data_IF_374865975533
#
_entry.id   IF_374865975533
#
_cell.length_a   1.000
_cell.length_b   1.000
_cell.length_c   1.000
_cell.angle_alpha   90.00
_cell.angle_beta   90.00
_cell.angle_gamma   90.00
#
_symmetry.space_group_name_H-M   'P 1'
#
loop_
_entity.id
_entity.type
_entity.pdbx_description
1 polymer ?
#
# COMPACT_ATOMS: atom_id res chain seq x y z
N UNK A 1 29.77 -66.84 -14.80
CA UNK A 1 30.75 -66.07 -15.67
C UNK A 1 29.69 -64.80 -14.82
N UNK A 2 30.52 -64.06 -13.98
CA UNK A 2 30.55 -62.41 -13.67
C UNK A 2 30.60 -61.55 -14.62
N UNK A 3 30.21 -60.34 -14.71
CA UNK A 3 30.30 -59.04 -14.71
C UNK A 3 29.38 -58.38 -14.01
N UNK A 4 30.34 -57.70 -13.38
CA UNK A 4 29.56 -56.34 -12.70
C UNK A 4 29.47 -55.31 -13.17
N UNK A 5 28.90 -54.07 -13.30
CA UNK A 5 28.40 -53.40 -13.58
C UNK A 5 28.22 -52.30 -12.45
N UNK A 6 28.40 -51.07 -12.46
CA UNK A 6 28.53 -50.16 -11.08
C UNK A 6 27.84 -48.88 -11.47
N UNK A 7 26.53 -48.83 -10.83
CA UNK A 7 26.19 -47.27 -9.79
C UNK A 7 26.41 -45.80 -11.10
N UNK A 8 25.69 -45.58 -11.71
CA UNK A 8 25.39 -43.87 -11.08
C UNK A 8 23.62 -43.94 -11.24
N UNK A 9 23.29 -43.15 -9.84
CA UNK A 9 21.89 -42.98 -9.62
C UNK A 9 22.37 -40.98 -9.30
N UNK A 10 21.97 -40.02 -10.22
CA UNK A 10 21.98 -38.62 -9.78
C UNK A 10 20.05 -38.13 -9.64
N UNK A 11 19.78 -38.22 -8.46
CA UNK A 11 18.26 -37.41 -7.70
C UNK A 11 18.96 -36.14 -7.73
N UNK A 12 18.32 -35.30 -8.19
CA UNK A 12 18.54 -33.90 -8.19
C UNK A 12 17.19 -33.59 -7.63
N UNK A 13 17.66 -33.51 -6.31
CA UNK A 13 17.00 -32.82 -5.00
C UNK A 13 16.97 -31.38 -5.87
N UNK A 14 15.89 -30.97 -5.78
CA UNK A 14 15.14 -29.72 -5.75
C UNK A 14 15.17 -28.95 -4.44
N UNK A 15 16.31 -27.95 -4.26
CA UNK A 15 16.04 -27.36 -3.04
C UNK A 15 15.55 -26.21 -3.04
N UNK A 16 14.23 -26.41 -2.65
CA UNK A 16 13.34 -25.12 -2.50
C UNK A 16 13.91 -24.26 -1.07
N UNK A 17 14.50 -23.11 -1.35
CA UNK A 17 14.90 -22.41 -0.28
C UNK A 17 13.52 -21.45 0.01
N UNK A 18 12.67 -22.24 1.00
CA UNK A 18 11.66 -21.20 1.79
C UNK A 18 12.91 -20.22 2.40
N UNK A 19 12.82 -19.28 2.14
CA UNK A 19 13.06 -17.79 2.94
C UNK A 19 11.80 -17.84 4.13
N UNK A 20 12.50 -18.87 5.50
CA UNK A 20 12.00 -18.87 6.62
C UNK A 20 12.11 -16.53 7.32
N UNK A 21 11.32 -16.31 7.26
CA UNK A 21 11.74 -14.96 8.13
C UNK A 21 12.06 -15.24 9.67
N UNK A 22 13.16 -14.66 9.68
CA UNK A 22 13.31 -15.29 11.61
C UNK A 22 12.31 -15.53 11.98
N UNK A 23 12.30 -16.32 12.70
CA UNK A 23 11.42 -17.09 14.02
C UNK A 23 11.58 -15.50 15.44
N UNK A 24 12.25 -15.12 15.40
CA UNK A 24 12.49 -13.68 16.38
C UNK A 24 12.11 -12.71 15.79
N UNK A 25 11.65 -12.22 14.48
CA UNK A 25 10.93 -11.40 14.31
C UNK A 25 9.19 -11.31 14.30
N UNK A 26 8.83 -12.45 14.22
CA UNK A 26 7.66 -13.22 14.30
C UNK A 26 7.01 -12.93 15.37
N UNK A 27 7.84 -13.61 16.97
CA UNK A 27 7.60 -13.26 17.81
C UNK A 27 7.51 -12.41 18.59
N UNK A 28 8.73 -11.30 18.40
CA UNK A 28 8.39 -9.56 18.80
C UNK A 28 7.46 -9.09 18.03
N UNK A 29 7.03 -9.16 16.62
CA UNK A 29 5.28 -8.58 16.47
C UNK A 29 4.31 -9.48 17.27
N UNK A 30 4.10 -10.38 17.53
CA UNK A 30 3.33 -11.12 18.33
C UNK A 30 3.38 -10.77 19.46
N UNK A 31 4.31 -10.41 20.37
CA UNK A 31 4.45 -9.84 22.11
C UNK A 31 3.97 -8.54 21.81
N UNK A 32 4.68 -7.48 20.75
CA UNK A 32 3.33 -6.34 20.58
C UNK A 32 2.38 -6.57 20.78
N UNK A 33 1.49 -7.06 19.41
CA UNK A 33 0.35 -7.67 19.37
C UNK A 33 -0.35 -7.56 20.64
N UNK A 34 0.12 -8.60 21.60
CA UNK A 34 -0.47 -8.80 22.39
C UNK A 34 -0.67 -7.81 23.88
N UNK A 35 0.39 -6.97 24.09
CA UNK A 35 0.41 -6.46 24.51
C UNK A 35 -0.34 -4.91 24.55
N UNK A 36 -0.61 -4.77 23.08
CA UNK A 36 -1.81 -3.83 22.74
C UNK A 36 -3.00 -4.10 22.40
N UNK A 37 -3.26 -5.75 22.32
CA UNK A 37 -4.92 -5.95 23.17
C UNK A 37 -4.88 -6.59 24.42
N UNK A 38 -4.11 -6.74 25.19
CA UNK A 38 -3.94 -6.29 26.36
C UNK A 38 -4.58 -5.25 27.13
N UNK A 39 -3.83 -4.17 26.50
CA UNK A 39 -4.21 -2.61 26.89
C UNK A 39 -5.74 -1.91 27.14
N UNK A 40 -5.90 -2.62 25.45
CA UNK A 40 -7.25 -1.42 25.31
C UNK A 40 -8.55 -2.30 24.83
N UNK A 41 -8.58 -4.18 24.21
CA UNK A 41 -9.54 -4.58 24.45
C UNK A 41 -9.88 -5.73 25.24
N UNK A 42 -9.35 -6.32 26.43
CA UNK A 42 -9.37 -7.15 27.33
C UNK A 42 -10.78 -7.05 27.98
N UNK A 43 -11.39 -5.67 27.70
CA UNK A 43 -12.25 -5.02 28.64
C UNK A 43 -13.34 -6.21 28.55
N UNK A 44 -14.11 -6.94 27.33
CA UNK A 44 -14.78 -7.36 27.49
C UNK A 44 -14.41 -9.36 26.39
N UNK A 45 -15.39 -10.17 27.27
CA UNK A 45 -15.11 -11.63 27.12
C UNK A 45 -15.06 -11.41 25.69
N UNK A 46 -16.04 -11.58 24.78
CA UNK A 46 -16.22 -11.35 23.27
C UNK A 46 -15.06 -11.06 22.51
N UNK A 47 -14.21 -9.89 22.45
CA UNK A 47 -12.88 -9.29 22.05
C UNK A 47 -11.68 -10.54 23.02
N UNK A 48 -11.51 -10.50 24.06
CA UNK A 48 -10.67 -11.46 24.16
C UNK A 48 -10.89 -13.11 23.70
N UNK A 49 -11.93 -13.67 23.53
CA UNK A 49 -12.41 -14.58 22.76
C UNK A 49 -11.56 -15.10 21.61
N UNK A 50 -12.42 -13.39 20.76
CA UNK A 50 -11.99 -13.85 19.12
C UNK A 50 -10.62 -13.74 18.50
N UNK A 51 -9.93 -12.73 19.40
CA UNK A 51 -8.60 -12.49 19.25
C UNK A 51 -8.08 -13.63 19.77
N UNK A 52 -7.92 -14.52 20.44
CA UNK A 52 -7.48 -16.08 20.82
C UNK A 52 -8.00 -16.91 19.48
N UNK A 53 -8.75 -16.72 19.00
CA UNK A 53 -9.07 -17.53 18.07
C UNK A 53 -8.27 -17.23 16.85
N UNK A 54 -7.93 -16.24 16.68
CA UNK A 54 -7.20 -15.73 15.98
C UNK A 54 -5.62 -15.87 15.95
N UNK A 55 -4.97 -16.36 17.56
CA UNK A 55 -3.93 -16.85 18.25
C UNK A 55 -3.23 -15.53 18.19
N UNK A 56 -3.59 -14.36 18.03
CA UNK A 56 -3.22 -13.34 18.26
C UNK A 56 -2.47 -12.03 17.15
N UNK A 57 -2.82 -13.26 16.01
CA UNK A 57 -2.73 -12.49 14.53
C UNK A 57 -3.57 -10.87 14.35
N UNK A 58 -3.32 -9.98 14.72
CA UNK A 58 -3.93 -9.10 14.33
C UNK A 58 -4.35 -8.43 13.19
N UNK A 59 -3.54 -9.18 11.94
CA UNK A 59 -4.25 -8.82 10.57
C UNK A 59 -5.32 -9.46 10.13
N UNK A 60 -5.51 -10.95 10.82
CA UNK A 60 -6.41 -11.93 10.63
C UNK A 60 -7.58 -11.66 11.46
N UNK A 61 -7.68 -10.88 12.54
CA UNK A 61 -8.55 -10.11 13.52
C UNK A 61 -9.43 -8.98 12.33
N UNK A 62 -8.47 -8.10 11.80
CA UNK A 62 -8.65 -6.67 11.15
C UNK A 62 -9.86 -6.96 9.86
N UNK A 63 -9.27 -8.65 9.67
CA UNK A 63 -9.97 -8.47 8.08
C UNK A 63 -11.17 -9.55 8.54
N UNK A 64 -11.08 -9.83 9.30
CA UNK A 64 -12.32 -10.45 9.96
C UNK A 64 -13.72 -9.44 10.66
N UNK A 65 -13.11 -8.24 10.96
CA UNK A 65 -13.68 -6.94 11.35
C UNK A 65 -14.16 -6.29 9.94
N UNK A 66 -13.32 -5.73 9.31
CA UNK A 66 -13.69 -5.43 7.86
C UNK A 66 -15.05 -6.25 7.16
N UNK A 67 -14.69 -7.27 7.00
CA UNK A 67 -15.82 -8.41 6.66
C UNK A 67 -16.95 -8.31 7.86
N UNK A 68 -17.39 -7.67 8.62
CA UNK A 68 -18.53 -7.43 9.50
C UNK A 68 -19.25 -6.24 8.99
N UNK A 69 -18.83 -5.60 8.37
CA UNK A 69 -19.26 -4.42 7.86
C UNK A 69 -20.11 -4.47 6.68
N UNK A 70 -19.69 -5.87 5.98
CA UNK A 70 -20.03 -5.89 4.55
C UNK A 70 -21.44 -6.94 4.86
N UNK A 71 -22.46 -6.98 4.71
CA UNK A 71 -23.40 -7.41 4.16
C UNK A 71 -23.66 -9.10 3.86
N UNK A 72 -22.43 -8.87 2.28
CA UNK A 72 -22.61 -10.17 1.34
C UNK A 72 -21.53 -11.42 2.29
N UNK A 73 -20.75 -10.70 3.07
CA UNK A 73 -19.94 -11.89 3.59
C UNK A 73 -20.45 -12.08 5.32
N UNK A 74 -20.27 -14.05 4.86
CA UNK A 74 -20.72 -14.03 6.63
C UNK A 74 -18.98 -13.75 7.40
N UNK A 75 -19.09 -12.98 8.01
CA UNK A 75 -17.73 -12.99 8.16
C UNK A 75 -16.82 -14.07 9.66
N UNK A 76 -18.17 -14.55 10.07
CA UNK A 76 -18.53 -16.00 10.96
C UNK A 76 -17.59 -16.79 9.94
N UNK A 77 -17.51 -17.09 8.80
CA UNK A 77 -16.54 -17.81 7.83
C UNK A 77 -15.49 -17.59 8.13
N UNK A 78 -14.34 -16.70 8.50
CA UNK A 78 -13.42 -16.41 8.58
C UNK A 78 -12.65 -16.52 10.02
N UNK A 79 -13.17 -17.19 10.81
CA UNK A 79 -13.09 -17.67 12.32
C UNK A 79 -12.90 -18.77 12.06
N UNK A 80 -11.37 -19.04 12.67
CA UNK A 80 -10.56 -20.56 12.35
C UNK A 80 -11.37 -21.09 12.91
N UNK A 81 -11.73 -22.62 12.37
CA UNK A 81 -12.59 -23.81 12.47
C UNK A 81 -11.48 -24.91 13.76
N UNK A 82 -11.00 -24.05 14.79
CA UNK A 82 -10.65 -24.37 15.69
C UNK A 82 -11.39 -24.41 17.42
N UNK A 83 -11.17 -24.99 18.10
CA UNK A 83 -11.53 -24.77 19.24
C UNK A 83 -12.15 -23.85 20.15
N UNK A 84 -10.90 -22.51 19.64
CA UNK A 84 -11.28 -21.29 20.30
C UNK A 84 -12.01 -20.70 19.21
N UNK A 85 -11.57 -21.04 18.34
CA UNK A 85 -12.96 -20.20 17.26
C UNK A 85 -14.41 -20.37 17.21
N UNK A 86 -14.54 -22.00 17.51
CA UNK A 86 -15.91 -22.48 17.35
C UNK A 86 -16.35 -21.63 19.12
N UNK A 87 -15.38 -21.56 20.23
CA UNK A 87 -16.11 -21.12 21.22
C UNK A 87 -16.29 -19.50 20.92
N UNK A 88 -14.91 -18.57 20.38
CA UNK A 88 -15.37 -17.76 20.04
C UNK A 88 -16.90 -17.03 18.98
N UNK A 89 -16.90 -17.87 17.87
CA UNK A 89 -18.04 -18.18 17.37
C UNK A 89 -19.55 -17.81 17.96
N UNK A 90 -19.44 -19.08 18.88
CA UNK A 90 -20.56 -19.81 20.29
C UNK A 90 -20.91 -18.25 20.86
N UNK A 91 -19.91 -17.46 21.36
CA UNK A 91 -20.14 -16.55 22.50
C UNK A 91 -20.34 -15.22 21.68
N UNK A 92 -20.18 -15.23 20.79
CA UNK A 92 -20.00 -13.46 19.68
C UNK A 92 -21.09 -13.38 18.50
N UNK A 93 -20.95 -14.51 18.49
CA UNK A 93 -22.04 -14.41 16.98
C UNK A 93 -23.58 -13.70 17.48
N UNK A 94 -24.34 -13.76 18.59
CA UNK A 94 -25.58 -12.99 18.97
C UNK A 94 -25.06 -12.01 19.53
N UNK A 95 -23.85 -11.94 20.15
CA UNK A 95 -23.90 -10.52 21.00
C UNK A 95 -23.56 -9.24 20.10
N UNK A 96 -24.07 -8.36 20.14
CA UNK A 96 -24.09 -7.11 19.21
C UNK A 96 -22.94 -6.46 19.59
N UNK A 97 -22.26 -6.51 20.48
CA UNK A 97 -20.51 -6.12 21.04
C UNK A 97 -19.62 -6.58 20.22
N UNK A 98 -19.82 -7.63 19.35
CA UNK A 98 -18.86 -7.89 18.38
C UNK A 98 -18.51 -6.73 17.89
N UNK A 99 -18.89 -5.76 17.59
CA UNK A 99 -19.14 -4.25 16.74
C UNK A 99 -18.25 -3.79 17.78
N UNK A 100 -18.20 -3.85 18.41
CA UNK A 100 -17.13 -2.95 19.73
C UNK A 100 -16.40 -3.86 19.94
N UNK A 101 -16.22 -4.91 19.92
CA UNK A 101 -14.84 -5.83 20.39
C UNK A 101 -14.29 -5.51 18.73
N UNK A 102 -14.31 -5.05 17.86
CA UNK A 102 -13.91 -4.64 16.52
C UNK A 102 -13.32 -3.12 16.23
N UNK A 103 -14.41 -2.10 16.93
CA UNK A 103 -14.39 -0.97 17.18
C UNK A 103 -12.69 -0.82 18.24
N UNK A 104 -12.59 -1.57 19.61
CA UNK A 104 -11.57 -1.55 19.67
C UNK A 104 -9.86 -1.90 19.54
N UNK A 105 -9.84 -2.82 18.53
CA UNK A 105 -8.72 -2.87 17.35
C UNK A 105 -8.37 -1.85 16.38
N UNK A 106 -9.62 -1.39 16.22
CA UNK A 106 -9.64 0.12 15.63
C UNK A 106 -9.20 1.29 16.46
N UNK A 107 -9.25 1.25 17.47
CA UNK A 107 -9.18 2.31 18.18
C UNK A 107 -7.65 2.75 18.81
N UNK A 108 -6.82 1.49 18.61
CA UNK A 108 -5.44 1.73 18.56
C UNK A 108 -5.11 2.14 17.49
N UNK A 109 -5.44 3.25 16.58
CA UNK A 109 -4.73 4.24 16.38
C UNK A 109 -4.61 5.20 17.08
N UNK A 110 -4.53 5.31 18.36
CA UNK A 110 -4.51 6.52 19.18
C UNK A 110 -5.14 7.64 19.20
N UNK A 111 -6.12 7.56 18.06
CA UNK A 111 -6.48 9.01 17.80
C UNK A 111 -7.72 8.88 18.95
N UNK A 112 -8.61 8.13 19.16
CA UNK A 112 -9.62 8.36 19.88
C UNK A 112 -9.80 8.99 21.10
N UNK A 113 -9.08 9.22 22.37
CA UNK A 113 -8.99 9.71 23.68
C UNK A 113 -9.42 11.47 23.77
N UNK A 114 -8.37 11.74 23.06
CA UNK A 114 -8.07 13.34 22.95
C UNK A 114 -8.26 14.20 21.59
N UNK A 115 -8.71 13.59 20.78
CA UNK A 115 -8.54 14.47 19.18
C UNK A 115 -10.07 14.31 18.61
N UNK A 116 -10.67 15.44 18.80
CA UNK A 116 -11.97 16.30 18.70
C UNK A 116 -12.41 16.38 17.14
N UNK A 117 -10.95 16.80 16.66
CA UNK A 117 -10.80 16.66 14.83
C UNK A 117 -11.46 15.32 14.55
N UNK A 118 -10.65 14.21 14.69
CA UNK A 118 -10.52 12.97 14.77
C UNK A 118 -12.50 12.76 14.92
N UNK A 119 -12.72 12.95 16.10
CA UNK A 119 -14.42 12.56 16.09
C UNK A 119 -15.79 13.53 15.07
N UNK A 120 -15.14 14.67 14.53
CA UNK A 120 -15.67 15.17 13.94
C UNK A 120 -15.66 14.56 12.58
N UNK A 121 -14.39 14.49 12.06
CA UNK A 121 -14.44 13.59 10.66
C UNK A 121 -15.10 12.27 10.87
N UNK A 122 -15.13 11.94 11.85
CA UNK A 122 -15.32 10.05 11.91
C UNK A 122 -17.21 10.53 11.73
N UNK A 123 -17.73 11.16 12.64
CA UNK A 123 -19.09 11.20 12.56
C UNK A 123 -19.22 12.04 11.52
N UNK A 124 -18.84 12.56 10.61
CA UNK A 124 -19.43 13.49 9.41
C UNK A 124 -19.40 12.41 8.60
N UNK A 125 -18.25 11.60 8.63
CA UNK A 125 -17.94 10.28 7.82
C UNK A 125 -19.16 9.05 8.39
N UNK A 126 -19.93 9.10 9.33
CA UNK A 126 -21.28 8.45 9.53
C UNK A 126 -20.77 6.92 10.05
N UNK A 127 -19.61 7.51 10.77
CA UNK A 127 -18.36 6.59 11.29
C UNK A 127 -18.16 5.04 10.43
N UNK A 128 -17.85 5.15 9.17
CA UNK A 128 -17.66 4.49 8.22
C UNK A 128 -15.87 4.26 7.96
N UNK A 129 -15.35 3.81 8.34
CA UNK A 129 -13.53 3.51 8.54
C UNK A 129 -13.14 3.41 7.26
N UNK A 130 -13.74 3.19 6.02
CA UNK A 130 -13.70 2.97 4.88
C UNK A 130 -12.97 4.61 4.39
N UNK A 131 -15.12 5.27 4.78
CA UNK A 131 -14.56 6.63 3.97
C UNK A 131 -13.57 7.41 4.78
N UNK A 132 -13.20 7.22 6.13
CA UNK A 132 -12.22 8.24 7.09
C UNK A 132 -11.09 8.29 6.25
N UNK A 133 -10.86 6.60 6.27
CA UNK A 133 -9.07 5.98 5.65
C UNK A 133 -9.22 6.87 4.43
N UNK A 134 -10.38 6.99 3.56
CA UNK A 134 -10.01 7.52 1.89
C UNK A 134 -9.73 8.71 2.30
N UNK A 135 -10.53 9.51 2.68
CA UNK A 135 -10.67 11.01 3.06
C UNK A 135 -9.00 11.12 3.77
N UNK A 136 -8.45 10.95 5.00
CA UNK A 136 -7.34 11.04 5.53
C UNK A 136 -6.12 10.73 4.67
N UNK A 137 -6.70 9.45 3.32
CA UNK A 137 -5.20 8.89 2.60
C UNK A 137 -5.23 10.59 1.53
N UNK A 138 -6.57 10.70 1.11
CA UNK A 138 -6.62 12.29 0.38
C UNK A 138 -5.80 13.36 1.02
N UNK A 139 -6.39 13.29 2.17
CA UNK A 139 -6.21 14.59 2.76
C UNK A 139 -4.39 15.12 3.10
N UNK A 140 -4.17 14.00 3.81
CA UNK A 140 -2.14 13.83 3.90
C UNK A 140 -1.29 13.86 2.33
N UNK A 141 -2.37 13.26 1.15
CA UNK A 141 -1.88 13.33 -0.09
C UNK A 141 -1.82 14.72 -0.64
N UNK A 142 -2.93 15.64 -0.32
CA UNK A 142 -3.12 17.00 -0.36
C UNK A 142 -2.08 18.15 0.14
N UNK A 143 -2.10 18.01 1.02
CA UNK A 143 -1.88 19.05 1.90
C UNK A 143 -0.42 19.60 1.46
N UNK A 144 -0.16 20.78 1.25
CA UNK A 144 1.12 21.05 0.36
C UNK A 144 2.36 21.74 1.37
N UNK A 145 3.54 21.61 0.71
CA UNK A 145 4.70 20.70 1.44
C UNK A 145 5.94 22.26 1.16
N UNK A 146 6.00 22.99 2.78
CA UNK A 146 7.34 23.74 3.16
C UNK A 146 8.43 23.64 4.33
N UNK A 147 9.25 22.96 3.65
CA UNK A 147 10.06 22.46 4.72
C UNK A 147 10.84 23.78 5.71
N UNK A 148 10.76 23.45 7.12
CA UNK A 148 11.72 24.59 8.01
C UNK A 148 12.73 24.61 7.29
N UNK A 149 13.62 25.70 7.44
CA UNK A 149 15.03 25.61 6.85
C UNK A 149 15.56 24.86 8.19
N UNK A 150 16.51 24.12 8.15
CA UNK A 150 17.20 23.32 9.47
C UNK A 150 17.43 24.02 10.65
N UNK A 151 17.92 25.29 10.33
CA UNK A 151 18.49 26.48 11.56
C UNK A 151 17.15 26.95 12.15
N UNK A 152 15.76 26.82 11.82
CA UNK A 152 14.65 27.51 12.82
C UNK A 152 14.14 25.95 13.45
N UNK A 153 14.39 24.31 12.50
CA UNK A 153 13.86 23.76 13.53
C UNK A 153 14.92 23.36 14.89
N UNK A 154 16.47 23.71 14.54
CA UNK A 154 17.33 23.65 16.00
C UNK A 154 17.00 25.33 16.27
N UNK A 155 16.32 26.10 16.82
CA UNK A 155 16.04 27.21 17.28
C UNK A 155 15.81 27.03 18.92
N UNK A 156 16.64 27.46 19.80
CA UNK A 156 17.31 27.53 20.54
C UNK A 156 17.50 26.01 21.09
N UNK A 157 18.53 25.35 20.30
CA UNK A 157 19.24 24.53 20.65
C UNK A 157 20.83 24.27 19.88
N UNK A 158 20.86 25.93 19.64
CA UNK A 158 22.15 26.70 19.11
C UNK A 158 23.39 25.75 19.74
N UNK A 159 24.39 25.16 19.43
CA UNK A 159 25.35 24.39 19.83
C UNK A 159 25.49 22.93 20.27
N UNK A 160 23.89 22.55 20.54
CA UNK A 160 23.87 21.47 21.26
C UNK A 160 23.60 20.31 20.46
N UNK A 161 22.62 20.74 19.35
CA UNK A 161 22.69 19.58 18.28
C UNK A 161 23.87 20.32 16.65
N UNK A 162 24.49 19.59 16.18
CA UNK A 162 25.50 20.14 15.32
C UNK A 162 24.85 20.36 14.16
N UNK A 163 24.01 19.45 13.70
CA UNK A 163 22.89 20.13 12.38
C UNK A 163 21.87 19.64 12.74
N UNK A 164 21.25 19.23 11.82
CA UNK A 164 19.81 18.68 11.67
C UNK A 164 19.64 17.17 11.47
N UNK A 165 20.83 16.28 11.22
CA UNK A 165 20.65 15.00 11.13
C UNK A 165 21.09 14.86 12.57
N UNK A 166 22.07 15.31 13.36
CA UNK A 166 22.22 14.93 14.47
C UNK A 166 20.53 15.10 15.50
N UNK A 167 19.86 16.04 15.04
CA UNK A 167 18.76 16.40 15.87
C UNK A 167 17.67 15.39 15.33
N UNK A 168 17.70 14.63 14.05
CA UNK A 168 16.50 13.49 13.45
C UNK A 168 17.52 12.17 14.08
N UNK A 169 18.58 12.49 14.66
CA UNK A 169 18.88 10.84 15.28
C UNK A 169 18.57 10.84 16.76
N UNK A 170 18.96 12.21 17.17
CA UNK A 170 18.50 11.94 18.89
C UNK A 170 17.12 11.93 18.80
N UNK A 171 16.38 12.68 18.21
CA UNK A 171 15.21 12.55 18.59
C UNK A 171 14.63 10.99 17.95
N UNK A 172 15.43 10.20 16.94
CA UNK A 172 15.19 8.54 16.52
C UNK A 172 15.06 7.95 17.81
N UNK A 173 16.50 8.01 18.51
CA UNK A 173 16.55 7.40 19.75
C UNK A 173 15.62 7.72 20.66
N UNK A 174 15.55 8.54 20.81
CA UNK A 174 13.93 8.67 21.86
C UNK A 174 12.99 8.34 21.80
N UNK A 175 12.56 8.22 20.67
CA UNK A 175 11.72 7.18 19.79
C UNK A 175 11.54 6.00 19.79
N UNK A 176 12.36 5.10 19.87
CA UNK A 176 12.90 3.73 19.76
C UNK A 176 12.45 3.34 20.79
N UNK A 177 11.25 3.72 21.87
CA UNK A 177 10.34 3.23 22.55
C UNK A 177 9.24 3.98 23.00
N UNK A 178 8.34 3.10 23.05
CA UNK A 178 7.02 3.78 24.35
C UNK A 178 7.18 5.34 24.52
N UNK A 179 5.58 6.03 24.50
CA UNK A 179 6.33 7.39 24.99
C UNK A 179 6.28 7.68 26.60
N UNK A 180 6.16 6.05 26.97
CA UNK A 180 6.67 6.05 28.44
C UNK A 180 8.13 5.60 28.89
N UNK A 181 8.63 5.31 27.51
CA UNK A 181 10.33 4.82 27.59
C UNK A 181 11.04 6.02 27.56
N UNK A 182 10.43 7.38 27.42
CA UNK A 182 11.73 8.87 27.13
C UNK A 182 12.09 9.00 28.91
N UNK A 183 11.98 8.72 30.22
CA UNK A 183 12.56 8.44 31.50
C UNK A 183 13.92 7.90 31.21
N UNK A 184 14.84 8.67 30.80
CA UNK A 184 16.12 7.81 31.00
C UNK A 184 16.75 8.07 29.57
N UNK A 185 16.35 8.50 28.43
CA UNK A 185 17.16 8.92 27.48
C UNK A 185 18.67 9.43 27.06
N UNK A 186 18.80 9.56 28.16
CA UNK A 186 20.30 9.93 28.85
C UNK A 186 21.85 9.28 27.48
N UNK A 187 21.04 8.31 27.06
CA UNK A 187 21.92 7.45 26.09
C UNK A 187 21.96 8.01 24.52
N UNK A 188 20.47 9.14 24.48
CA UNK A 188 20.84 9.10 23.23
C UNK A 188 21.54 10.65 22.51
N UNK A 189 22.47 11.15 23.37
CA UNK A 189 23.53 11.98 23.36
C UNK A 189 23.25 13.39 23.15
N UNK A 190 24.15 14.49 23.35
CA UNK A 190 23.94 15.99 23.53
C UNK A 190 23.00 16.41 23.21
N UNK A 191 22.26 16.30 21.86
CA UNK A 191 21.57 17.10 20.98
C UNK A 191 20.22 16.50 21.88
N UNK A 192 19.77 15.23 22.34
CA UNK A 192 18.80 15.00 23.04
C UNK A 192 18.60 15.27 24.30
N UNK A 193 19.58 16.04 25.17
CA UNK A 193 19.49 16.51 26.55
C UNK A 193 19.32 18.11 26.51
N UNK A 194 19.85 18.54 25.25
CA UNK A 194 19.39 19.40 24.89
C UNK A 194 18.26 20.10 24.73
N UNK A 195 17.23 18.81 24.26
CA UNK A 195 15.80 18.93 23.86
C UNK A 195 15.15 18.72 25.43
N UNK A 196 15.47 18.09 26.01
CA UNK A 196 15.19 17.87 27.09
C UNK A 196 14.84 18.65 28.03
N UNK A 197 16.28 19.66 28.35
CA UNK A 197 15.89 20.88 28.91
C UNK A 197 15.13 21.98 28.19
N UNK A 198 15.31 22.12 27.03
CA UNK A 198 14.64 23.02 26.30
C UNK A 198 13.06 23.13 26.23
N UNK A 199 12.56 21.67 26.58
CA UNK A 199 11.27 21.68 26.27
C UNK A 199 10.14 21.08 27.63
N UNK A 200 11.17 21.20 28.61
CA UNK A 200 11.11 20.76 30.55
C UNK A 200 10.69 19.44 30.45
N UNK A 201 10.63 18.99 31.59
CA UNK A 201 10.94 17.46 32.22
C UNK A 201 9.40 16.66 31.40
N UNK A 202 8.32 17.26 30.50
CA UNK A 202 7.48 16.93 30.78
C UNK A 202 7.80 16.08 29.12
N UNK A 203 7.20 14.40 29.77
CA UNK A 203 7.69 13.61 28.64
C UNK A 203 6.77 13.65 27.36
N UNK A 204 5.41 14.13 27.15
CA UNK A 204 5.04 14.97 26.39
C UNK A 204 5.48 16.04 25.07
N UNK A 205 6.28 17.09 25.61
CA UNK A 205 6.97 18.13 25.26
C UNK A 205 7.87 17.43 24.10
N UNK A 206 8.64 16.46 24.79
CA UNK A 206 10.01 16.22 24.22
C UNK A 206 9.20 15.08 22.93
N UNK A 207 8.61 14.15 23.71
CA UNK A 207 7.96 13.70 22.59
C UNK A 207 7.54 14.08 20.99
N UNK A 208 6.22 15.00 21.25
CA UNK A 208 5.99 16.25 20.71
C UNK A 208 6.78 16.91 19.75
N UNK A 209 7.88 17.48 20.25
CA UNK A 209 9.04 17.97 19.67
C UNK A 209 9.61 17.24 18.52
N UNK A 210 10.16 16.17 19.01
CA UNK A 210 10.85 14.96 18.62
C UNK A 210 10.10 14.60 17.23
N UNK A 211 8.76 14.04 17.68
CA UNK A 211 7.97 13.79 16.13
C UNK A 211 7.77 14.74 15.24
N UNK A 212 7.70 16.39 15.79
CA UNK A 212 7.57 17.43 14.68
C UNK A 212 8.97 17.96 14.26
N UNK A 213 9.70 17.55 14.77
CA UNK A 213 11.28 17.50 14.02
C UNK A 213 11.73 16.27 13.21
N UNK A 214 11.58 15.47 13.71
CA UNK A 214 11.80 14.15 12.45
C UNK A 214 11.16 14.16 11.28
N UNK A 215 9.82 14.91 11.25
CA UNK A 215 8.80 15.15 10.41
C UNK A 215 9.38 16.25 9.51
N UNK A 216 9.43 16.92 10.41
CA UNK A 216 9.91 18.26 9.21
C UNK A 216 11.01 18.36 8.50
N UNK A 217 12.54 17.45 9.11
CA UNK A 217 14.01 17.43 8.93
C UNK A 217 13.95 16.52 7.88
N UNK A 218 13.49 15.27 8.17
CA UNK A 218 13.33 14.30 6.92
C UNK A 218 12.64 14.41 5.80
N UNK A 219 12.00 15.70 5.51
CA UNK A 219 11.50 15.85 4.68
C UNK A 219 9.77 15.07 4.48
N UNK A 220 9.36 14.77 5.43
CA UNK A 220 8.09 13.98 5.39
C UNK A 220 7.10 15.39 6.25
N UNK A 221 7.10 16.39 6.43
CA UNK A 221 7.04 18.10 6.76
C UNK A 221 7.46 19.13 5.71
N UNK A 222 7.57 19.16 4.74
CA UNK A 222 7.13 20.39 4.24
C UNK A 222 5.69 20.71 4.53
N UNK A 223 5.76 22.23 5.49
CA UNK A 223 4.18 23.09 5.20
C UNK A 223 4.49 24.38 4.70
N UNK A 224 3.64 24.84 3.89
CA UNK A 224 3.68 26.04 3.01
C UNK A 224 2.51 27.23 4.18
N UNK A 225 2.28 28.36 3.63
CA UNK A 225 1.10 28.61 4.27
C UNK A 225 -0.14 27.77 3.58
N UNK A 226 -1.04 27.11 4.64
CA UNK A 226 -2.37 26.67 4.39
C UNK A 226 -2.94 27.35 3.12
N UNK A 227 -2.73 26.42 1.74
CA UNK A 227 -3.22 26.27 0.72
C UNK A 227 -4.73 26.86 1.24
N UNK A 228 -5.32 28.34 0.24
CA UNK A 228 -6.66 28.55 0.40
C UNK A 228 -7.65 27.58 -0.29
N UNK A 229 -7.18 26.93 -1.19
CA UNK A 229 -7.79 26.00 -1.52
C UNK A 229 -8.13 24.78 -1.64
N UNK A 230 -7.50 24.17 -0.45
CA UNK A 230 -7.86 22.83 0.54
C UNK A 230 -9.39 23.34 1.00
N UNK A 231 -10.43 23.00 0.24
CA UNK A 231 -11.63 23.71 0.52
C UNK A 231 -12.25 21.89 0.99
N UNK A 232 -11.96 21.49 2.42
CA UNK A 232 -12.30 20.65 3.17
C UNK A 232 -13.47 21.00 3.50
N UNK A 233 -14.79 20.52 3.20
CA UNK A 233 -16.33 21.00 3.66
C UNK A 233 -16.15 21.24 5.26
N UNK A 234 -16.33 22.43 5.39
CA UNK A 234 -16.41 22.54 6.57
C UNK A 234 -16.84 21.64 8.00
N UNK A 235 -18.09 20.80 6.75
CA UNK A 235 -18.68 19.76 7.84
C UNK A 235 -17.60 18.53 8.30
N UNK A 236 -17.04 18.70 7.60
CA UNK A 236 -15.54 17.47 7.91
C UNK A 236 -14.37 17.82 8.51
N UNK A 237 -14.65 19.00 9.08
CA UNK A 237 -13.47 19.35 10.13
C UNK A 237 -14.25 20.21 11.20
N UNK A 238 -15.06 19.60 11.76
CA UNK A 238 -16.08 19.72 12.99
C UNK A 238 -14.80 19.26 14.01
N UNK A 239 -14.37 20.20 14.47
CA UNK A 239 -13.40 19.80 16.02
C UNK A 239 -12.04 19.99 15.41
N UNK A 240 -11.75 20.35 13.85
CA UNK A 240 -10.51 20.60 13.15
C UNK A 240 -10.24 22.12 13.54
N UNK A 241 -9.31 22.81 14.76
CA UNK A 241 -9.01 24.00 13.94
C UNK A 241 -8.07 24.13 13.46
N UNK A 242 -7.33 24.05 13.08
CA UNK A 242 -5.87 23.78 11.89
C UNK A 242 -5.82 22.83 11.04
N UNK A 243 -5.37 22.77 10.28
CA UNK A 243 -4.42 21.60 9.23
C UNK A 243 -3.42 21.10 10.05
N UNK A 244 -2.75 21.30 10.87
CA UNK A 244 -2.47 20.56 11.92
C UNK A 244 -3.07 19.61 12.26
N UNK A 245 -4.24 19.63 13.10
CA UNK A 245 -5.19 18.89 13.90
C UNK A 245 -5.85 17.43 12.98
N UNK A 246 -6.07 18.05 11.50
CA UNK A 246 -6.35 17.36 9.95
C UNK A 246 -5.15 16.04 10.37
N UNK A 247 -4.27 16.72 9.89
CA UNK A 247 -2.65 15.36 9.92
C UNK A 247 -2.44 15.02 10.87
N UNK A 248 -2.65 15.60 12.48
CA UNK A 248 -2.67 14.78 13.50
C UNK A 248 -3.89 13.96 13.40
N UNK A 249 -5.01 14.16 12.92
CA UNK A 249 -6.35 13.31 13.49
C UNK A 249 -6.21 11.95 11.98
N UNK A 250 -5.55 12.52 10.86
CA UNK A 250 -5.59 11.58 9.38
C UNK A 250 -4.29 10.38 9.65
N UNK A 251 -2.86 11.04 10.40
CA UNK A 251 -1.88 10.34 10.32
C UNK A 251 -1.67 9.56 11.60
N UNK A 252 -2.94 9.20 12.61
CA UNK A 252 -3.26 8.27 13.09
C UNK A 252 -3.79 7.38 12.68
N UNK A 253 -4.43 7.37 11.52
CA UNK A 253 -5.23 5.91 10.81
C UNK A 253 -4.66 5.81 9.56
N UNK A 254 -3.62 6.60 8.82
CA UNK A 254 -3.06 6.09 7.95
C UNK A 254 -1.37 6.36 8.02
N UNK A 255 -0.50 5.34 7.95
CA UNK A 255 0.50 5.02 8.15
C UNK A 255 0.96 5.83 7.06
N UNK A 256 2.13 6.36 7.61
CA UNK A 256 3.01 6.64 6.67
C UNK A 256 3.92 6.16 5.08
N UNK A 257 3.87 5.13 5.44
CA UNK A 257 4.40 3.74 4.38
C UNK A 257 2.77 3.49 3.56
N UNK A 258 1.62 3.50 3.68
CA UNK A 258 0.27 3.67 2.86
C UNK A 258 0.18 4.94 2.33
N UNK A 259 0.67 5.66 2.51
CA UNK A 259 0.21 7.03 2.11
C UNK A 259 0.91 7.16 0.14
N UNK A 260 1.46 6.52 -0.25
CA UNK A 260 1.98 6.49 -1.13
C UNK A 260 1.98 4.88 -2.15
N UNK A 261 1.62 4.24 -3.30
CA UNK A 261 1.91 2.77 -3.86
C UNK A 261 3.13 2.41 -3.31
N UNK A 262 4.17 3.50 -3.89
CA UNK A 262 5.57 3.29 -3.79
C UNK A 262 6.06 4.06 -2.62
N UNK A 263 6.29 3.93 -1.27
CA UNK A 263 7.08 4.77 -0.53
C UNK A 263 8.39 5.04 -0.35
N UNK A 264 8.87 4.29 -1.19
CA UNK A 264 10.72 4.52 -1.38
C UNK A 264 10.52 5.27 -2.12
N UNK A 265 9.65 6.05 -3.34
CA UNK A 265 9.48 7.11 -4.32
C UNK A 265 9.11 8.28 -3.94
N UNK A 266 8.28 8.45 -2.88
CA UNK A 266 7.74 9.41 -2.17
C UNK A 266 8.46 10.60 -2.07
N UNK A 267 10.06 10.84 -2.65
CA UNK A 267 10.94 12.27 -2.83
C UNK A 267 10.74 13.09 -3.89
N UNK A 268 10.33 11.95 -4.75
CA UNK A 268 10.15 12.77 -6.01
C UNK A 268 8.58 12.96 -6.19
N UNK A 269 8.82 14.39 -6.41
CA UNK A 269 7.69 15.15 -6.71
C UNK A 269 6.73 14.73 -7.70
N UNK A 270 7.84 14.39 -9.13
CA UNK A 270 6.70 13.92 -10.46
C UNK A 270 5.85 12.27 -9.84
N UNK A 271 6.84 11.51 -9.16
CA UNK A 271 6.54 10.33 -8.77
C UNK A 271 5.00 10.75 -8.00
N UNK A 272 5.05 11.49 -6.97
CA UNK A 272 4.24 11.90 -6.28
C UNK A 272 2.62 12.29 -6.75
N UNK A 273 3.16 13.03 -7.64
CA UNK A 273 2.31 13.50 -8.84
C UNK A 273 1.58 12.97 -9.59
N UNK A 274 2.20 11.85 -10.31
CA UNK A 274 1.46 10.93 -11.17
C UNK A 274 0.69 9.54 -10.17
N UNK A 275 1.11 9.37 -8.71
CA UNK A 275 0.51 8.33 -8.05
C UNK A 275 -0.77 9.07 -7.60
N UNK A 276 -0.99 10.15 -7.73
CA UNK A 276 -2.25 11.19 -7.02
C UNK A 276 -3.05 11.19 -8.32
N UNK A 277 -2.66 11.73 -9.46
CA UNK A 277 -3.44 11.98 -10.88
C UNK A 277 -3.76 10.62 -11.72
N UNK A 278 -3.18 9.49 -11.51
CA UNK A 278 -3.29 8.63 -12.27
C UNK A 278 -3.94 7.21 -11.75
N UNK A 279 -3.75 7.38 -10.41
CA UNK A 279 -3.94 6.28 -9.36
C UNK A 279 -3.47 4.42 -9.67
N UNK A 280 -2.87 4.49 -10.96
CA UNK A 280 -2.08 3.34 -11.19
C UNK A 280 -1.06 3.81 -12.44
N UNK A 281 -0.10 4.31 -11.11
CA UNK A 281 1.60 4.53 -11.62
C UNK A 281 2.50 3.88 -12.68
N UNK A 282 2.24 2.49 -12.11
CA UNK A 282 2.56 1.65 -13.16
C UNK A 282 2.01 1.16 -14.21
N UNK A 283 0.56 1.47 -14.92
CA UNK A 283 0.02 1.23 -16.12
C UNK A 283 0.31 2.84 -16.60
N UNK A 284 0.38 3.98 -15.68
CA UNK A 284 1.01 5.31 -16.23
C UNK A 284 2.95 5.07 -17.05
N UNK A 285 3.10 4.78 -16.33
CA UNK A 285 4.91 4.72 -16.50
C UNK A 285 4.97 3.62 -17.55
N UNK A 286 4.01 2.32 -17.89
CA UNK A 286 4.32 1.08 -18.95
C UNK A 286 3.77 2.78 -20.06
N UNK A 287 2.56 2.97 -20.07
CA UNK A 287 1.92 3.54 -21.38
C UNK A 287 3.07 4.68 -21.89
N UNK A 288 3.71 5.49 -20.92
CA UNK A 288 4.70 6.78 -20.94
C UNK A 288 6.05 5.76 -21.44
N UNK A 289 6.30 4.81 -21.30
CA UNK A 289 7.77 4.11 -22.17
C UNK A 289 7.12 3.36 -23.60
N UNK A 290 5.64 3.22 -23.73
CA UNK A 290 5.38 2.61 -24.83
C UNK A 290 5.37 3.64 -25.77
N UNK A 291 4.88 4.97 -25.32
CA UNK A 291 4.60 6.50 -26.00
C UNK A 291 5.92 7.15 -26.86
N UNK A 292 6.87 6.89 -25.85
CA UNK A 292 8.40 7.45 -26.20
C UNK A 292 8.80 6.45 -27.45
N UNK A 293 8.68 5.06 -27.22
CA UNK A 293 9.38 3.96 -28.46
C UNK A 293 8.43 4.00 -29.35
N UNK A 294 6.87 4.37 -29.66
CA UNK A 294 6.38 4.42 -30.64
C UNK A 294 5.54 5.83 -30.98
N UNK A 295 5.93 7.42 -31.56
CA UNK A 295 5.43 8.43 -30.89
C UNK A 295 4.35 8.24 -32.61
N UNK A 296 3.79 8.69 -31.72
CA UNK A 296 2.40 9.16 -32.52
C UNK A 296 1.24 7.67 -33.13
N UNK A 297 1.86 6.52 -32.26
CA UNK A 297 1.58 5.35 -32.61
C UNK A 297 0.60 4.98 -31.47
N UNK A 298 1.21 5.47 -29.81
CA UNK A 298 0.56 5.75 -28.71
C UNK A 298 0.45 6.81 -28.45
N UNK A 299 -0.40 7.56 -27.61
CA UNK A 299 -0.52 8.86 -27.30
C UNK A 299 0.03 8.44 -25.55
N UNK A 300 0.83 9.97 -25.24
CA UNK A 300 1.92 9.86 -24.06
C UNK A 300 0.24 9.83 -22.71
N UNK A 301 0.32 9.21 -22.28
CA UNK A 301 -1.06 9.25 -21.12
C UNK A 301 -0.91 11.30 -20.22
N UNK A 302 -2.60 11.27 -20.62
CA UNK A 302 -2.88 12.40 -20.78
C UNK A 302 -3.15 13.18 -18.90
N UNK A 303 -2.01 13.39 -18.80
CA UNK A 303 -2.77 13.64 -16.89
C UNK A 303 -2.49 15.55 -17.08
N UNK A 304 -3.68 16.11 -16.34
CA UNK A 304 -3.67 17.44 -16.61
C UNK A 304 -2.68 18.33 -15.76
N UNK A 305 -1.71 18.74 -16.12
CA UNK A 305 -0.84 19.82 -15.47
C UNK A 305 0.38 18.61 -15.14
N UNK A 306 0.58 17.81 -15.93
CA UNK A 306 1.66 17.16 -15.66
C UNK A 306 2.72 17.84 -16.09
N UNK A 307 2.96 18.44 -17.47
CA UNK A 307 4.02 19.03 -17.68
C UNK A 307 4.79 20.26 -17.01
N UNK A 308 3.56 20.81 -15.88
CA UNK A 308 4.31 21.70 -14.52
C UNK A 308 4.58 21.02 -13.61
N UNK A 309 4.31 19.34 -13.16
CA UNK A 309 4.92 19.22 -12.13
C UNK A 309 5.80 17.94 -12.45
N UNK A 310 6.09 17.45 -13.70
CA UNK A 310 7.19 16.86 -14.11
C UNK A 310 7.37 17.16 -15.55
N UNK A 311 8.81 18.42 -15.56
CA UNK A 311 8.37 19.66 -16.58
C UNK A 311 9.61 18.88 -17.60
N UNK A 312 10.39 17.62 -17.18
CA UNK A 312 11.27 16.88 -17.90
C UNK A 312 10.96 15.50 -18.11
N UNK A 313 10.99 14.74 -19.28
CA UNK A 313 11.02 13.14 -19.62
C UNK A 313 12.27 12.88 -18.50
N UNK A 314 12.83 13.18 -18.46
CA UNK A 314 13.82 12.61 -17.05
C UNK A 314 13.37 12.79 -15.85
N UNK A 315 12.67 13.29 -15.38
CA UNK A 315 12.17 13.09 -14.02
C UNK A 315 10.88 12.47 -14.21
N UNK A 316 9.97 11.86 -15.60
CA UNK A 316 8.77 10.75 -15.76
C UNK A 316 9.58 9.71 -15.40
N UNK A 317 11.16 9.73 -16.24
CA UNK A 317 11.83 8.49 -16.06
C UNK A 317 12.58 8.30 -14.51
N UNK A 318 12.46 8.46 -14.01
CA UNK A 318 13.24 8.91 -12.48
C UNK A 318 12.15 7.84 -11.50
N UNK A 319 10.82 9.04 -12.01
CA UNK A 319 9.74 8.47 -10.94
C UNK A 319 9.30 7.13 -11.53
N UNK A 320 9.40 6.74 -12.68
CA UNK A 320 9.38 5.24 -13.49
C UNK A 320 10.00 4.14 -13.03
N UNK A 321 11.16 4.45 -13.07
CA UNK A 321 12.73 3.52 -12.65
C UNK A 321 12.41 3.49 -11.24
N UNK A 322 12.20 4.31 -10.58
CA UNK A 322 11.81 4.15 -9.13
C UNK A 322 11.21 3.53 -8.58
N UNK A 323 9.97 3.29 -9.16
CA UNK A 323 8.21 1.91 -8.95
C UNK A 323 8.77 1.03 -9.08
N UNK A 324 9.24 0.77 -10.23
CA UNK A 324 9.76 -0.65 -10.71
C UNK A 324 11.24 -0.14 -11.46
N UNK A 325 12.38 -0.44 -11.31
CA UNK A 325 13.38 -0.73 -11.91
C UNK A 325 13.71 -1.73 -13.06
N UNK A 326 14.03 -1.03 -14.44
CA UNK A 326 14.02 -2.02 -15.80
C UNK A 326 12.29 -2.47 -15.61
N UNK A 327 11.07 -1.22 -15.43
CA UNK A 327 10.01 -1.33 -16.19
C UNK A 327 10.18 -0.59 -17.28
N UNK A 328 10.19 -1.43 -18.52
CA UNK A 328 10.12 -0.86 -19.97
C UNK A 328 8.93 -0.75 -20.43
N UNK A 329 8.29 -0.91 -21.75
CA UNK A 329 7.27 -0.81 -22.28
C UNK A 329 6.19 -2.16 -21.77
N UNK A 330 6.71 -3.00 -20.92
CA UNK A 330 5.41 -3.86 -20.14
C UNK A 330 5.14 -4.56 -21.42
N UNK A 331 5.14 -4.91 -22.60
CA UNK A 331 3.95 -5.98 -23.14
C UNK A 331 3.89 -7.18 -23.11
N UNK A 332 2.67 -7.63 -22.85
CA UNK A 332 1.80 -8.80 -22.61
C UNK A 332 2.36 -9.87 -23.52
N UNK A 333 2.58 -9.50 -24.74
CA UNK A 333 3.30 -10.57 -25.96
C UNK A 333 4.02 -9.96 -26.13
N UNK A 334 5.61 -9.88 -26.19
CA UNK A 334 6.96 -8.94 -26.50
C UNK A 334 6.94 -9.39 -28.07
N UNK A 335 6.92 -10.34 -28.64
CA UNK A 335 6.84 -10.18 -29.84
C UNK A 335 5.89 -9.93 -30.88
N UNK A 336 5.24 -10.01 -30.23
CA UNK A 336 4.14 -9.30 -31.28
C UNK A 336 4.39 -7.41 -30.96
N UNK A 337 4.86 -6.82 -30.27
CA UNK A 337 5.29 -5.31 -30.26
C UNK A 337 5.43 -4.57 -31.61
N UNK A 338 5.46 -5.45 -32.72
CA UNK A 338 6.20 -4.59 -33.98
C UNK A 338 4.88 -4.81 -34.65
N UNK A 339 3.79 -5.20 -34.41
CA UNK A 339 2.47 -5.14 -35.10
C UNK A 339 1.53 -3.92 -34.74
N UNK A 340 1.29 -2.92 -35.08
CA UNK A 340 0.75 -1.84 -35.14
C UNK A 340 -0.97 -2.07 -33.76
N UNK A 341 -1.43 -2.93 -34.64
CA UNK A 341 -3.02 -2.99 -34.19
C UNK A 341 -2.99 -3.85 -32.89
N UNK A 342 -1.41 -4.97 -32.76
CA UNK A 342 -1.20 -5.47 -30.85
C UNK A 342 -1.24 -4.29 -30.18
N UNK A 343 -0.37 -3.15 -30.65
CA UNK A 343 0.41 -2.17 -29.76
C UNK A 343 -1.00 -1.37 -28.90
N UNK A 344 -2.17 -1.10 -30.17
CA UNK A 344 -3.37 -0.21 -29.08
C UNK A 344 -4.18 -1.84 -28.41
N UNK A 345 -4.28 -2.34 -29.32
CA UNK A 345 -5.03 -3.40 -28.17
C UNK A 345 -4.50 -3.53 -26.83
N UNK A 346 -2.97 -3.46 -26.69
CA UNK A 346 -2.40 -3.87 -25.47
C UNK A 346 -2.15 -2.56 -24.81
N UNK A 347 -2.57 -1.41 -25.36
CA UNK A 347 -2.67 -0.34 -24.46
C UNK A 347 -4.13 -0.16 -24.24
N UNK A 348 -5.23 -0.29 -25.32
CA UNK A 348 -6.72 -0.36 -24.47
C UNK A 348 -7.21 -1.63 -23.26
N UNK A 349 -6.26 -2.63 -23.29
CA UNK A 349 -6.15 -3.75 -22.15
C UNK A 349 -5.30 -3.81 -21.33
N UNK A 350 -4.48 -2.20 -21.07
CA UNK A 350 -3.88 -2.38 -19.98
C UNK A 350 -4.36 -2.47 -18.93
N UNK A 351 -3.82 -2.94 -17.42
CA UNK A 351 -4.10 -3.30 -16.62
C UNK A 351 -5.30 -4.89 -16.34
N UNK A 352 -5.68 -5.43 -17.14
CA UNK A 352 -5.87 -6.46 -17.45
C UNK A 352 -5.01 -7.71 -17.95
N UNK A 353 -5.07 -8.70 -16.64
CA UNK A 353 -3.80 -9.45 -16.97
C UNK A 353 -4.10 -10.83 -18.23
N UNK A 354 -3.05 -10.66 -18.99
CA UNK A 354 -3.56 -11.27 -20.11
C UNK A 354 -5.10 -10.62 -21.39
N UNK A 355 -5.38 -9.78 -20.98
CA UNK A 355 -6.38 -9.05 -21.78
C UNK A 355 -6.76 -9.41 -22.97
N UNK A 356 -5.47 -9.09 -24.08
CA UNK A 356 -5.70 -9.75 -25.07
C UNK A 356 -5.74 -11.14 -25.61
N UNK A 357 -4.95 -12.20 -24.81
CA UNK A 357 -5.30 -13.64 -25.28
C UNK A 357 -6.31 -13.81 -25.07
N UNK A 358 -7.01 -13.56 -23.60
CA UNK A 358 -8.36 -14.05 -23.39
C UNK A 358 -9.72 -13.32 -24.68
N UNK A 359 -9.13 -12.07 -25.24
CA UNK A 359 -9.83 -11.97 -26.10
C UNK A 359 -9.97 -12.12 -27.34
N UNK A 360 -8.37 -12.71 -27.70
CA UNK A 360 -8.35 -13.44 -29.17
C UNK A 360 -8.71 -14.88 -28.82
N UNK A 361 -8.78 -15.62 -27.66
CA UNK A 361 -9.54 -17.07 -27.27
C UNK A 361 -11.20 -16.72 -27.50
N UNK A 362 -11.83 -15.41 -27.54
CA UNK A 362 -13.26 -15.41 -27.79
C UNK A 362 -13.25 -15.01 -28.89
N UNK A 363 -12.76 -14.27 -29.44
CA UNK A 363 -13.18 -14.45 -31.36
C UNK A 363 -12.60 -15.42 -32.34
N UNK A 364 -11.79 -16.45 -31.33
CA UNK A 364 -11.82 -18.09 -32.35
C UNK A 364 -12.87 -18.71 -31.98
N UNK A 365 -13.99 -18.35 -30.99
CA UNK A 365 -15.27 -18.84 -30.64
C UNK A 365 -16.28 -18.46 -31.30
N UNK A 366 -16.89 -19.55 -31.87
CA UNK A 366 -18.25 -19.17 -33.10
C UNK A 366 -19.39 -18.74 -32.46
N UNK A 367 -19.39 -18.16 -31.25
CA UNK A 367 -20.48 -17.74 -30.18
C UNK A 367 -19.73 -16.62 -29.87
N UNK A 368 -19.04 -15.79 -29.73
CA UNK A 368 -18.01 -14.51 -29.52
C UNK A 368 -18.03 -13.53 -30.42
N UNK A 369 -18.21 -13.44 -32.12
CA UNK A 369 -17.45 -13.00 -32.80
C UNK A 369 -17.81 -11.91 -33.01
N UNK A 370 -18.07 -11.11 -32.33
CA UNK A 370 -18.63 -9.59 -32.23
C UNK A 370 -17.64 -8.64 -32.03
N UNK A 371 -16.83 -8.31 -33.43
CA UNK A 371 -15.51 -7.50 -33.57
C UNK A 371 -15.79 -6.48 -31.92
N UNK A 372 -14.76 -5.84 -31.17
CA UNK A 372 -14.89 -4.79 -30.78
C UNK A 372 -14.98 -3.64 -31.84
N UNK A 373 -16.02 -2.76 -31.20
CA UNK A 373 -16.52 -1.72 -32.02
C UNK A 373 -16.17 -0.51 -31.93
N UNK A 374 -15.03 -0.74 -30.66
CA UNK A 374 -13.87 1.10 -30.51
C UNK A 374 -12.60 0.85 -30.74
N UNK A 375 -11.87 -0.29 -30.69
CA UNK A 375 -10.58 -0.59 -30.88
C UNK A 375 -10.17 -0.31 -32.36
N UNK A 376 -11.36 -0.29 -33.59
CA UNK A 376 -10.74 -0.46 -34.63
C UNK A 376 -10.62 1.06 -35.01
N UNK A 377 -10.59 2.10 -34.31
CA UNK A 377 -11.00 3.58 -35.75
C UNK A 377 -8.66 3.91 -35.41
N UNK A 378 -7.87 3.25 -35.08
CA UNK A 378 -5.97 4.37 -35.07
C UNK A 378 -5.28 3.11 -35.53
N UNK A 379 -5.27 2.05 -35.71
CA UNK A 379 -4.57 0.74 -36.51
C UNK A 379 -4.88 -0.25 -36.46
N UNK A 380 -5.89 -0.89 -36.03
CA UNK A 380 -7.01 -2.25 -36.38
C UNK A 380 -7.62 -2.21 -37.39
N UNK A 381 -7.74 -1.53 -38.26
CA UNK A 381 -9.11 -0.70 -39.19
C UNK A 381 -8.95 -1.75 -40.25
N UNK A 382 -7.51 -2.13 -40.64
CA UNK A 382 -7.60 -2.66 -42.04
C UNK A 382 -7.91 -4.46 -42.00
N UNK A 383 -9.00 -4.47 -42.65
CA UNK A 383 -9.40 -6.14 -42.64
C UNK A 383 -8.19 -7.43 -42.27
N UNK A 384 -8.64 -8.35 -41.46
CA UNK A 384 -7.55 -9.08 -40.61
C UNK A 384 -6.68 -8.66 -39.74
N UNK A 385 -6.30 -7.41 -39.57
CA UNK A 385 -5.41 -6.75 -38.56
C UNK A 385 -5.65 -7.53 -37.33
N UNK A 386 -6.62 -7.79 -37.00
CA UNK A 386 -7.13 -8.26 -35.20
C UNK A 386 -7.03 -9.88 -35.73
N UNK A 387 -6.63 -10.95 -36.80
CA UNK A 387 -6.39 -11.94 -36.89
C UNK A 387 -5.40 -12.45 -37.23
N UNK A 388 -4.66 -11.16 -37.81
CA UNK A 388 -3.14 -11.14 -37.59
C UNK A 388 -2.52 -10.92 -36.26
N UNK A 389 -2.68 -10.37 -35.24
CA UNK A 389 -2.66 -10.32 -33.45
C UNK A 389 -3.19 -11.48 -32.87
N UNK A 390 -4.05 -12.21 -32.91
CA UNK A 390 -4.29 -13.39 -32.51
C UNK A 390 -3.75 -14.50 -32.73
N UNK A 391 -3.13 -14.55 -34.43
CA UNK A 391 -2.41 -15.80 -34.44
C UNK A 391 -1.33 -15.50 -34.10
N UNK A 392 -0.61 -14.37 -33.97
CA UNK A 392 0.72 -13.84 -33.00
C UNK A 392 0.69 -14.17 -31.55
N UNK A 393 -0.34 -13.71 -30.58
CA UNK A 393 -0.80 -14.08 -29.67
C UNK A 393 -1.33 -15.35 -28.79
N UNK A 394 -2.06 -15.89 -29.94
CA UNK A 394 -2.11 -17.02 -29.73
C UNK A 394 -1.15 -18.65 -30.87
N UNK A 395 0.13 -18.83 -30.77
CA UNK A 395 0.91 -19.59 -31.58
C UNK A 395 0.00 -20.98 -30.54
N UNK A 396 -0.68 -21.47 -32.08
CA UNK A 396 -1.61 -22.97 -32.12
C UNK A 396 -1.07 -24.17 -31.32
N UNK A 397 0.54 -24.27 -30.64
CA UNK A 397 1.19 -24.71 -29.88
C UNK A 397 1.65 -25.39 -28.37
N UNK A 398 0.67 -24.56 -27.71
CA UNK A 398 1.05 -24.75 -26.07
C UNK A 398 0.29 -25.03 -24.97
N UNK A 399 -1.42 -25.25 -26.01
CA UNK A 399 -2.14 -25.72 -25.43
C UNK A 399 -1.98 -27.49 -26.05
N UNK A 400 -0.95 -27.92 -25.51
CA UNK A 400 -0.46 -29.31 -25.29
C UNK A 400 -1.38 -29.87 -24.89
N UNK A 401 -2.30 -30.63 -25.31
CA UNK A 401 -3.25 -31.72 -24.93
C UNK A 401 -2.48 -32.68 -24.03
N UNK A 402 -2.87 -32.25 -22.53
CA UNK A 402 -2.75 -33.45 -21.82
C UNK A 402 -3.90 -34.40 -22.03
N UNK A 403 -3.78 -34.87 -22.57
CA UNK A 403 -4.89 -36.29 -23.27
C UNK A 403 -3.75 -37.19 -22.22
N UNK A 404 -4.96 -37.53 -20.95
CA UNK A 404 -4.39 -38.64 -20.07
C UNK A 404 -4.89 -39.82 -21.38
N UNK A 405 -4.10 -40.38 -21.66
CA UNK A 405 -3.77 -41.70 -22.13
C UNK A 405 -5.31 -42.55 -20.96
N UNK A 406 -6.00 -42.55 -21.14
CA UNK A 406 -7.40 -43.65 -20.88
C UNK A 406 -7.13 -45.09 -21.41
N UNK A 407 -5.85 -45.31 -20.77
CA UNK A 407 -5.87 -46.92 -21.34
C UNK A 407 -7.39 -47.68 -21.27
N UNK A 408 -7.69 -47.62 -22.36
CA UNK A 408 -8.67 -48.27 -22.87
C UNK A 408 -8.60 -49.99 -22.60
N UNK A 409 -8.47 -50.74 -21.57
CA UNK A 409 -8.70 -52.18 -21.59
C UNK A 409 -8.86 -52.75 -22.93
N UNK A 410 -8.43 -53.70 -23.37
CA UNK A 410 -8.36 -55.45 -24.43
C UNK A 410 -8.07 -55.89 -23.79
N UNK A 411 -9.16 -57.06 -23.73
CA UNK A 411 -9.17 -58.33 -23.40
C UNK A 411 -7.58 -59.28 -22.56
#
# INVERSE_FOLDING_TARGET
MMKAGIVYLAALVAASQVITAPDNAVATQQEQDEEIFERFCRQDRCSERLWNAFAGHRQSYLKFCDATDKPDLAPWSMVPKTRLGERAAGECLDHPRYKDSCKCLMTDTGCEEDNECYRGIYNELKGDLGNVSDFCLATLREVPFRPREPKEAMQGLEGSCKNAQELVEACQCAYGGSPWAVTGATHCGKCFLAIDRAKGPIVGNIYHYCREARRELRGVDKGGPAFEGLQVPSELTAGCHSARDINSACGCIVRDDDLWVHPKCANSACYRFIDLASGDTRNFCKTWHRAKQFPGEIDSPGILGLEEKCPHDADIQEACECIAPGLGPGWDVPHCSHMKCYRILDQEYIGYSHGIRVRCNAHTSPRHSRRPREAVRDGCGRLGAFDQVCGCVSPAEHFGISKKQTNMTGL
#
